data_IF_863962988373
#
_entry.id   IF_863962988373
#
_cell.length_a   1.000
_cell.length_b   1.000
_cell.length_c   1.000
_cell.angle_alpha   90.00
_cell.angle_beta   90.00
_cell.angle_gamma   90.00
#
_symmetry.space_group_name_H-M   'P 1'
#
loop_
_entity.id
_entity.type
_entity.pdbx_description
1 polymer ?
#
# COMPACT_ATOMS: atom_id res chain seq x y z
N UNK A 1 19.70 -43.63 27.73
CA UNK A 1 19.09 -42.95 26.47
C UNK A 1 19.59 -41.76 26.47
N UNK A 2 19.91 -40.91 25.82
CA UNK A 2 20.29 -39.29 25.37
C UNK A 2 19.38 -39.22 24.91
N UNK A 3 18.21 -38.00 25.19
CA UNK A 3 17.49 -37.43 24.34
C UNK A 3 17.71 -36.40 23.33
N UNK A 4 17.85 -36.40 21.89
CA UNK A 4 18.44 -35.56 21.01
C UNK A 4 17.55 -34.66 20.71
N UNK A 5 17.53 -33.32 21.34
CA UNK A 5 16.81 -32.19 20.96
C UNK A 5 17.03 -32.03 19.50
N UNK A 6 15.80 -32.06 18.81
CA UNK A 6 15.57 -31.65 17.17
C UNK A 6 15.74 -30.30 17.27
N UNK A 7 16.52 -29.43 17.25
CA UNK A 7 16.50 -28.02 16.94
C UNK A 7 15.89 -27.89 15.67
N UNK A 8 14.62 -27.27 15.63
CA UNK A 8 13.87 -27.17 14.32
C UNK A 8 14.53 -25.73 14.34
N UNK A 9 15.76 -25.59 13.02
CA UNK A 9 16.31 -23.95 12.48
C UNK A 9 15.01 -23.81 11.70
N UNK A 10 14.15 -23.02 11.58
CA UNK A 10 13.14 -22.48 11.13
C UNK A 10 14.65 -21.78 9.70
N UNK A 11 14.51 -22.45 8.73
CA UNK A 11 15.05 -21.65 7.82
C UNK A 11 14.09 -20.86 6.60
N UNK A 12 14.45 -20.05 7.48
CA UNK A 12 13.92 -18.78 7.04
C UNK A 12 15.03 -18.14 6.02
N UNK A 13 14.32 -18.44 4.64
CA UNK A 13 15.52 -18.19 3.92
C UNK A 13 16.20 -16.82 3.44
N UNK A 14 17.29 -16.45 3.01
CA UNK A 14 17.83 -15.16 3.23
C UNK A 14 17.33 -14.44 1.75
N UNK A 15 16.63 -14.97 0.79
CA UNK A 15 16.17 -14.56 0.21
C UNK A 15 14.56 -13.35 0.26
N UNK A 16 14.07 -13.88 1.75
CA UNK A 16 12.68 -12.90 2.20
C UNK A 16 13.41 -11.71 2.89
N UNK A 17 14.21 -11.89 3.66
CA UNK A 17 15.12 -10.90 4.29
C UNK A 17 15.90 -9.65 3.39
N UNK A 18 16.15 -9.86 1.96
CA UNK A 18 16.75 -9.36 0.86
C UNK A 18 15.57 -8.49 0.30
N UNK A 19 14.87 -9.35 -0.19
CA UNK A 19 13.54 -8.90 -0.44
C UNK A 19 13.05 -7.86 0.04
N UNK A 20 12.47 -7.91 1.38
CA UNK A 20 12.09 -7.13 2.66
C UNK A 20 12.91 -5.78 2.23
N UNK A 21 13.97 -5.47 2.32
CA UNK A 21 15.01 -4.89 2.73
C UNK A 21 14.89 -4.09 1.19
N UNK A 22 14.97 -3.96 0.15
CA UNK A 22 14.24 -3.13 -0.72
C UNK A 22 13.24 -2.60 -0.99
N UNK A 23 12.46 -3.53 -0.37
CA UNK A 23 10.99 -2.87 -0.24
C UNK A 23 10.69 -1.47 1.10
N UNK A 24 11.75 -1.62 2.05
CA UNK A 24 11.66 -0.75 2.83
C UNK A 24 12.59 0.20 2.38
N UNK A 25 13.56 0.25 1.82
CA UNK A 25 14.26 1.17 1.52
C UNK A 25 13.45 2.31 0.08
N UNK A 26 12.95 1.48 -0.84
CA UNK A 26 11.48 1.59 -1.17
C UNK A 26 10.85 2.72 -0.17
N UNK A 27 10.16 2.22 0.53
CA UNK A 27 8.94 3.16 1.15
C UNK A 27 9.49 4.11 1.96
N UNK A 28 11.14 3.53 2.33
CA UNK A 28 11.51 5.16 3.17
C UNK A 28 11.95 6.09 2.13
N UNK A 29 12.40 6.05 1.24
CA UNK A 29 12.80 7.12 0.10
C UNK A 29 11.10 7.73 -0.42
N UNK A 30 10.24 7.15 -0.67
CA UNK A 30 9.13 7.63 -0.47
C UNK A 30 8.37 8.09 0.23
N UNK A 31 8.28 7.61 1.60
CA UNK A 31 7.48 8.78 2.51
C UNK A 31 8.87 9.94 3.23
N UNK A 32 9.72 10.03 2.29
CA UNK A 32 10.54 11.36 2.62
C UNK A 32 10.75 12.14 1.28
N UNK A 33 10.05 11.98 0.62
CA UNK A 33 9.77 12.63 -0.71
C UNK A 33 11.37 12.91 -1.59
N UNK A 34 11.95 11.25 -1.61
CA UNK A 34 13.02 11.18 -2.04
C UNK A 34 13.47 11.11 -3.33
N UNK A 35 12.51 11.35 -4.29
CA UNK A 35 12.11 11.24 -6.04
C UNK A 35 13.61 10.65 -6.43
N UNK A 36 14.60 11.54 -6.56
CA UNK A 36 16.33 10.92 -7.06
C UNK A 36 16.37 9.98 -6.38
N UNK A 37 16.48 9.36 -5.36
CA UNK A 37 16.40 8.11 -4.38
C UNK A 37 15.30 7.17 -4.93
N UNK A 38 14.58 7.44 -4.96
CA UNK A 38 13.86 6.71 -5.07
C UNK A 38 13.55 6.12 -6.93
N UNK A 39 13.89 6.76 -7.59
CA UNK A 39 14.48 7.09 -9.01
C UNK A 39 15.33 6.01 -9.16
N UNK A 40 16.31 5.78 -8.75
CA UNK A 40 17.90 5.09 -8.91
C UNK A 40 17.25 3.34 -8.26
N UNK A 41 16.38 3.54 -7.31
CA UNK A 41 16.10 2.37 -6.43
C UNK A 41 15.07 1.32 -7.41
N UNK A 42 14.39 1.96 -8.74
CA UNK A 42 13.33 1.64 -9.48
C UNK A 42 14.23 1.25 -10.53
N UNK A 43 15.10 2.09 -11.10
CA UNK A 43 16.66 1.60 -11.76
C UNK A 43 17.20 0.18 -11.59
N UNK A 44 17.34 0.03 -10.30
CA UNK A 44 18.11 -1.00 -10.00
C UNK A 44 17.31 -2.63 -9.34
N UNK A 45 15.84 -2.28 -9.40
CA UNK A 45 15.03 -2.91 -8.76
C UNK A 45 14.28 -3.51 -9.78
N UNK A 46 14.20 -5.03 -9.86
CA UNK A 46 13.09 -6.05 -10.96
C UNK A 46 12.07 -6.25 -10.25
N UNK A 47 10.87 -6.98 -11.28
CA UNK A 47 9.59 -7.81 -10.94
C UNK A 47 8.68 -6.39 -10.10
N UNK A 48 8.32 -7.17 -8.73
CA UNK A 48 7.45 -6.71 -8.18
C UNK A 48 8.30 -5.62 -7.18
N UNK A 49 9.89 -5.20 -7.05
CA UNK A 49 10.28 -4.19 -6.57
C UNK A 49 10.34 -2.81 -7.60
N UNK A 50 10.19 -2.84 -8.52
CA UNK A 50 10.37 -2.12 -9.70
C UNK A 50 9.03 -1.98 -9.78
N UNK A 51 7.96 -2.49 -9.85
CA UNK A 51 6.65 -2.14 -9.93
C UNK A 51 6.04 -0.68 -8.58
N UNK A 52 6.43 -1.60 -7.57
CA UNK A 52 6.08 -0.97 -6.59
C UNK A 52 7.09 0.56 -6.41
N UNK A 53 8.55 0.49 -6.57
CA UNK A 53 9.30 2.22 -6.38
C UNK A 53 8.25 2.77 -7.45
N UNK A 54 8.01 2.24 -8.98
CA UNK A 54 7.31 2.79 -9.96
C UNK A 54 6.13 3.88 -9.15
N UNK A 55 4.99 2.81 -8.86
CA UNK A 55 3.92 3.36 -8.04
C UNK A 55 4.35 4.13 -7.12
N UNK A 56 4.86 3.96 -5.97
CA UNK A 56 5.42 5.25 -5.02
C UNK A 56 5.71 6.46 -6.04
N UNK A 57 6.72 6.32 -6.64
CA UNK A 57 7.09 7.37 -7.99
C UNK A 57 5.92 8.06 -8.59
N UNK A 58 4.96 7.52 -8.84
CA UNK A 58 3.38 8.20 -9.43
C UNK A 58 2.89 9.14 -8.36
N UNK A 59 2.75 8.38 -6.84
CA UNK A 59 2.33 9.04 -5.70
C UNK A 59 3.22 10.37 -5.46
N UNK A 60 4.31 10.23 -5.20
CA UNK A 60 5.40 11.08 -5.22
C UNK A 60 4.54 12.69 -6.04
N UNK A 61 4.56 12.01 -7.83
CA UNK A 61 4.49 13.17 -8.60
C UNK A 61 2.89 13.61 -8.05
N UNK A 62 2.29 12.64 -7.92
CA UNK A 62 0.95 12.80 -7.45
C UNK A 62 0.28 14.16 -6.79
N UNK A 63 1.49 14.22 -5.42
CA UNK A 63 1.83 15.06 -4.36
C UNK A 63 2.27 16.65 -5.01
N UNK A 64 3.80 16.12 -6.05
CA UNK A 64 3.78 17.42 -6.73
C UNK A 64 2.86 18.33 -8.03
N UNK A 65 1.97 17.60 -7.87
CA UNK A 65 0.89 17.80 -9.33
C UNK A 65 1.45 17.22 -10.73
N UNK A 66 2.83 17.10 -10.64
CA UNK A 66 3.11 16.41 -12.24
C UNK A 66 2.37 15.35 -12.70
N UNK A 67 1.27 15.64 -13.17
CA UNK A 67 0.41 14.50 -13.78
C UNK A 67 0.94 13.67 -15.11
N UNK A 68 1.45 14.20 -15.54
CA UNK A 68 1.82 13.35 -16.78
C UNK A 68 2.90 12.37 -16.49
N UNK A 69 4.00 12.84 -14.96
CA UNK A 69 4.95 12.33 -14.74
C UNK A 69 4.43 11.22 -13.20
N UNK A 70 3.41 11.53 -13.18
CA UNK A 70 2.40 10.13 -12.82
C UNK A 70 1.70 9.56 -13.64
N UNK A 71 1.59 9.79 -14.79
CA UNK A 71 0.54 8.78 -15.64
C UNK A 71 1.71 7.79 -16.20
N UNK A 72 2.68 7.97 -16.40
CA UNK A 72 3.76 7.80 -16.82
C UNK A 72 4.54 6.61 -16.12
N UNK A 73 4.71 6.72 -14.67
CA UNK A 73 5.03 6.08 -13.55
C UNK A 73 3.77 4.99 -13.48
N UNK A 74 2.81 5.41 -13.33
CA UNK A 74 1.77 4.52 -12.77
C UNK A 74 1.96 3.29 -14.51
N UNK A 75 1.53 3.66 -15.70
CA UNK A 75 1.82 3.11 -16.86
C UNK A 75 2.67 2.07 -16.62
N UNK A 76 4.27 1.93 -16.31
CA UNK A 76 5.18 1.07 -16.57
C UNK A 76 5.60 0.08 -15.21
N UNK A 77 4.49 0.82 -14.05
CA UNK A 77 4.26 -0.14 -12.78
C UNK A 77 2.95 -1.55 -13.04
N UNK A 78 2.17 -0.87 -13.94
CA UNK A 78 1.31 -1.56 -14.81
C UNK A 78 1.56 -2.96 -15.54
N UNK A 79 2.29 -2.44 -16.21
CA UNK A 79 2.56 -3.33 -17.63
C UNK A 79 3.69 -4.24 -16.70
N UNK A 80 4.46 -4.10 -15.51
CA UNK A 80 5.40 -5.12 -15.38
C UNK A 80 4.66 -6.03 -13.98
N UNK A 81 3.26 -6.10 -13.64
CA UNK A 81 3.03 -6.23 -13.02
C UNK A 81 2.05 -7.45 -13.79
N UNK A 82 1.54 -6.56 -15.00
CA UNK A 82 0.87 -7.77 -15.89
C UNK A 82 1.28 -8.32 -16.53
N UNK A 83 2.49 -8.06 -16.43
CA UNK A 83 3.14 -9.27 -17.25
C UNK A 83 3.90 -10.29 -16.04
N UNK A 84 4.16 -10.28 -14.89
CA UNK A 84 4.18 -10.50 -13.48
C UNK A 84 2.89 -11.94 -13.87
N UNK A 85 2.03 -11.28 -13.69
CA UNK A 85 1.08 -12.24 -13.78
C UNK A 85 0.24 -12.64 -14.64
N UNK A 86 0.78 -12.77 -16.28
CA UNK A 86 0.89 -13.60 -17.37
C UNK A 86 1.27 -14.76 -16.77
N UNK A 87 2.45 -14.68 -16.43
CA UNK A 87 3.70 -16.15 -15.67
C UNK A 87 2.95 -16.52 -14.52
N UNK A 88 2.65 -15.89 -13.61
CA UNK A 88 2.07 -16.16 -11.79
C UNK A 88 0.87 -15.71 -11.57
N UNK A 89 -0.53 -16.47 -12.41
CA UNK A 89 -1.40 -15.92 -12.49
C UNK A 89 -2.08 -15.47 -11.16
N UNK A 90 -1.62 -15.79 -10.09
CA UNK A 90 -1.92 -16.65 -8.46
C UNK A 90 -1.66 -15.35 -7.62
N UNK A 91 -0.32 -14.44 -7.96
CA UNK A 91 0.51 -13.91 -7.12
C UNK A 91 -0.26 -12.71 -6.69
N UNK A 92 -1.21 -12.91 -5.60
CA UNK A 92 -1.78 -11.93 -4.90
C UNK A 92 -1.20 -11.22 -4.87
N UNK A 93 0.17 -10.22 -4.42
CA UNK A 93 0.61 -9.02 -4.02
C UNK A 93 0.82 -8.15 -5.21
N UNK A 94 1.08 -9.24 -6.56
CA UNK A 94 0.99 -8.35 -7.50
C UNK A 94 -0.93 -7.98 -8.19
N UNK A 95 -1.67 -8.94 -8.14
CA UNK A 95 -3.11 -7.84 -8.00
C UNK A 95 -3.34 -7.09 -6.99
N UNK A 96 -2.86 -7.49 -5.99
CA UNK A 96 -3.29 -6.32 -4.99
C UNK A 96 -2.64 -4.48 -5.34
N UNK A 97 -1.25 -4.71 -5.74
CA UNK A 97 -0.01 -3.19 -6.19
C UNK A 97 -0.99 -3.11 -7.56
N UNK A 98 -1.32 -3.50 -8.35
CA UNK A 98 -2.11 -3.50 -9.80
C UNK A 98 -3.57 -2.72 -9.43
N UNK A 99 -4.66 -3.26 -8.73
CA UNK A 99 -5.72 -2.90 -8.23
C UNK A 99 -5.07 -1.46 -7.81
N UNK A 100 -4.21 -1.08 -7.06
CA UNK A 100 -4.08 -0.18 -6.16
C UNK A 100 -3.41 1.32 -7.60
N UNK A 101 -2.66 0.68 -8.73
CA UNK A 101 -2.38 1.31 -10.00
C UNK A 101 -3.16 2.07 -10.57
N UNK A 102 -3.90 0.92 -11.18
CA UNK A 102 -5.42 1.03 -11.27
C UNK A 102 -6.50 2.41 -10.93
N UNK A 103 -6.55 2.51 -9.33
CA UNK A 103 -7.40 2.84 -8.80
C UNK A 103 -6.67 4.54 -8.74
N UNK A 104 -5.71 4.40 -8.65
CA UNK A 104 -4.86 5.85 -9.23
C UNK A 104 -4.97 6.18 -10.46
N UNK A 105 -4.55 5.41 -11.32
CA UNK A 105 -5.03 6.01 -12.89
C UNK A 105 -6.55 6.44 -13.05
N UNK A 106 -7.37 5.66 -12.71
CA UNK A 106 -8.86 5.93 -12.72
C UNK A 106 -9.02 7.24 -12.32
N UNK A 107 -8.63 7.50 -10.94
CA UNK A 107 -8.75 8.81 -10.37
C UNK A 107 -8.16 10.25 -10.86
N UNK A 108 -6.81 9.99 -11.88
CA UNK A 108 -6.27 10.95 -12.35
C UNK A 108 -6.58 11.01 -14.10
N UNK A 109 -7.03 9.96 -14.64
CA UNK A 109 -7.75 10.10 -15.68
C UNK A 109 -8.65 9.07 -15.94
N UNK A 110 -10.03 9.93 -16.25
CA UNK A 110 -11.64 9.23 -16.02
C UNK A 110 -11.59 8.42 -17.07
N UNK A 111 -11.27 9.01 -18.31
CA UNK A 111 -11.26 7.69 -19.64
C UNK A 111 -11.14 6.42 -19.83
N UNK A 112 -9.83 6.69 -18.74
CA UNK A 112 -9.31 4.99 -18.28
C UNK A 112 -10.37 3.83 -17.41
N UNK A 113 -11.63 4.63 -16.50
CA UNK A 113 -12.59 3.89 -16.11
C UNK A 113 -12.96 2.74 -16.78
N UNK A 114 -13.56 3.12 -18.00
CA UNK A 114 -14.03 1.76 -18.56
C UNK A 114 -13.23 0.84 -18.98
N UNK A 115 -12.15 0.94 -19.21
CA UNK A 115 -10.58 -0.17 -19.52
C UNK A 115 -10.57 -0.53 -18.42
N UNK A 116 -10.21 0.34 -17.08
CA UNK A 116 -9.07 -0.20 -16.12
C UNK A 116 -10.30 -0.97 -14.74
N UNK A 117 -11.13 -0.20 -14.79
CA UNK A 117 -12.34 -0.89 -13.70
C UNK A 117 -12.96 -2.07 -13.97
N UNK A 118 -13.12 -2.79 -14.74
CA UNK A 118 -13.20 -3.78 -15.10
C UNK A 118 -12.57 -4.83 -14.83
N UNK A 119 -11.29 -4.41 -15.07
CA UNK A 119 -10.01 -5.57 -14.81
C UNK A 119 -9.72 -5.56 -13.26
N UNK A 120 -9.49 -4.46 -12.50
CA UNK A 120 -9.55 -3.89 -10.98
C UNK A 120 -10.43 -4.81 -10.37
N UNK A 121 -11.59 -5.51 -10.85
CA UNK A 121 -12.82 -5.82 -9.84
C UNK A 121 -12.54 -7.50 -9.66
N UNK A 122 -12.03 -7.55 -11.49
CA UNK A 122 -11.70 -9.15 -11.71
C UNK A 122 -10.76 -9.34 -10.97
N UNK A 123 -9.03 -8.61 -10.39
CA UNK A 123 -8.30 -9.00 -9.49
C UNK A 123 -8.39 -8.71 -7.90
N UNK A 124 -9.61 -7.71 -7.99
CA UNK A 124 -9.95 -7.93 -6.48
C UNK A 124 -11.34 -8.84 -6.05
N UNK A 125 -11.45 -9.56 -6.63
CA UNK A 125 -12.14 -10.56 -6.51
C UNK A 125 -11.45 -11.65 -5.93
N UNK A 126 -10.45 -12.14 -7.25
CA UNK A 126 -9.49 -13.16 -7.23
C UNK A 126 -8.53 -13.25 -5.79
N UNK A 127 -7.64 -12.03 -5.62
CA UNK A 127 -7.00 -11.65 -4.67
C UNK A 127 -7.65 -11.80 -3.12
N UNK A 128 -9.10 -11.59 -3.51
CA UNK A 128 -9.83 -12.14 -1.93
C UNK A 128 -9.95 -13.42 -1.79
N UNK A 129 -10.11 -14.29 -3.00
CA UNK A 129 -10.58 -15.43 -2.99
C UNK A 129 -9.26 -16.51 -2.71
N UNK A 130 -8.28 -15.85 -2.60
CA UNK A 130 -7.10 -16.60 -2.37
C UNK A 130 -6.46 -16.40 -1.17
N UNK A 131 -6.57 -15.06 -1.02
CA UNK A 131 -5.89 -14.67 0.76
C UNK A 131 -6.70 -13.23 1.22
N UNK A 132 -8.27 -13.95 1.56
CA UNK A 132 -9.22 -13.10 2.10
C UNK A 132 -8.64 -11.83 3.43
N UNK A 133 -7.76 -12.66 4.38
CA UNK A 133 -6.67 -11.86 5.49
C UNK A 133 -5.73 -11.19 4.88
N UNK A 134 -5.50 -10.85 3.84
CA UNK A 134 -3.77 -10.13 3.20
C UNK A 134 -4.20 -8.45 3.79
N UNK A 135 -3.39 -8.07 5.03
CA UNK A 135 -3.54 -6.89 5.48
C UNK A 135 -3.38 -5.56 4.36
N UNK A 136 -2.89 -6.32 2.89
CA UNK A 136 -2.66 -4.91 1.98
C UNK A 136 -3.67 -4.75 1.31
N UNK A 137 -4.48 -6.26 0.75
CA UNK A 137 -5.68 -6.78 0.40
C UNK A 137 -6.73 -5.86 0.98
N UNK A 138 -6.71 -5.84 2.18
CA UNK A 138 -7.84 -4.79 3.59
C UNK A 138 -7.84 -3.36 3.26
N UNK A 139 -6.25 -3.35 3.43
CA UNK A 139 -5.99 -1.48 3.06
C UNK A 139 -6.87 -0.50 1.85
N UNK A 140 -6.07 -1.51 0.54
CA UNK A 140 -6.35 -1.13 -0.76
C UNK A 140 -8.08 -0.83 -1.15
N UNK A 141 -8.80 -1.99 -0.34
CA UNK A 141 -9.92 -2.10 -0.01
C UNK A 141 -10.78 -1.08 0.21
N UNK A 142 -10.02 -0.66 1.66
CA UNK A 142 -10.57 0.88 2.36
C UNK A 142 -10.54 1.76 1.61
N UNK A 143 -9.10 1.85 0.85
CA UNK A 143 -8.60 3.61 0.31
C UNK A 143 -9.88 3.37 -1.05
N UNK A 144 -10.08 2.26 -1.66
CA UNK A 144 -11.20 2.28 -2.99
C UNK A 144 -12.38 2.77 -1.99
N UNK A 145 -13.10 2.40 -0.86
CA UNK A 145 -14.06 2.61 -0.41
C UNK A 145 -13.96 4.08 0.09
N UNK A 146 -12.94 4.80 0.42
CA UNK A 146 -12.42 5.72 1.04
C UNK A 146 -12.65 7.23 -0.22
N UNK A 147 -12.32 6.66 -1.19
CA UNK A 147 -12.12 7.70 -2.41
C UNK A 147 -13.45 7.72 -3.71
N UNK A 148 -14.02 6.29 -3.83
CA UNK A 148 -15.13 6.09 -4.78
C UNK A 148 -16.36 6.60 -4.49
N UNK A 149 -16.85 8.04 -4.92
CA UNK A 149 -17.94 8.65 -4.98
C UNK A 149 -19.40 7.38 -4.06
N UNK A 150 -20.53 8.06 -3.39
CA UNK A 150 -21.07 6.90 -3.08
C UNK A 150 -22.03 6.28 -3.94
N UNK A 151 -22.65 7.22 -5.01
CA UNK A 151 -23.52 6.66 -5.72
C UNK A 151 -22.60 5.63 -7.25
N UNK A 152 -20.72 5.24 -6.69
CA UNK A 152 -20.29 4.47 -7.32
C UNK A 152 -19.92 3.78 -6.18
N UNK A 153 -20.42 3.23 -5.03
CA UNK A 153 -19.98 2.21 -4.17
C UNK A 153 -19.67 2.71 -2.96
N UNK A 154 -18.87 3.46 -3.28
CA UNK A 154 -17.79 4.39 -1.91
C UNK A 154 -18.78 4.63 -0.77
N UNK A 155 -17.97 4.08 0.67
CA UNK A 155 -18.68 4.25 1.42
C UNK A 155 -17.41 4.38 2.88
N UNK A 156 -17.28 5.25 3.43
CA UNK A 156 -16.23 5.95 4.25
C UNK A 156 -16.66 5.09 5.55
N UNK A 157 -17.37 4.29 6.37
CA UNK A 157 -17.54 3.50 7.02
C UNK A 157 -17.53 2.26 6.80
N UNK A 158 -17.27 1.60 5.55
CA UNK A 158 -16.70 0.60 5.44
C UNK A 158 -15.45 0.81 5.68
N UNK A 159 -14.97 1.87 4.79
CA UNK A 159 -13.68 1.63 4.39
C UNK A 159 -12.60 1.83 6.04
N UNK A 160 -13.32 2.57 6.92
CA UNK A 160 -12.79 2.42 8.52
C UNK A 160 -12.64 0.85 8.84
N UNK A 161 -14.02 0.27 8.76
CA UNK A 161 -14.08 -1.20 8.79
C UNK A 161 -13.12 -2.17 8.60
N UNK A 162 -12.47 -1.64 6.78
CA UNK A 162 -11.03 -2.20 6.11
C UNK A 162 -9.90 -1.89 7.01
N UNK A 163 -9.78 -0.72 7.48
CA UNK A 163 -8.49 -0.29 7.54
C UNK A 163 -8.10 -1.07 8.95
N UNK A 164 -9.15 -1.13 9.81
CA UNK A 164 -9.53 -2.01 11.36
C UNK A 164 -9.18 -3.12 11.09
N UNK A 165 -9.35 -4.18 9.80
CA UNK A 165 -9.10 -5.65 9.76
C UNK A 165 -7.50 -5.68 9.05
N UNK A 166 -7.23 -4.72 8.15
CA UNK A 166 -5.46 -4.12 8.05
C UNK A 166 -4.65 -4.09 9.14
N UNK A 167 -5.19 -3.09 10.07
CA UNK A 167 -4.28 -3.08 11.23
C UNK A 167 -4.26 -4.38 12.02
N UNK A 168 -5.44 -5.39 12.15
CA UNK A 168 -5.22 -6.61 12.88
C UNK A 168 -4.37 -7.46 12.47
N UNK A 169 -4.30 -7.50 10.74
CA UNK A 169 -4.03 -8.62 10.54
C UNK A 169 -2.10 -8.53 9.77
N UNK A 170 -1.72 -7.08 9.90
CA UNK A 170 -0.25 -6.81 9.77
C UNK A 170 0.45 -7.43 10.75
N UNK A 171 0.62 -7.33 11.85
CA UNK A 171 0.93 -7.94 13.09
C UNK A 171 1.29 -9.37 12.62
N UNK A 172 0.61 -10.35 12.07
CA UNK A 172 0.89 -11.51 11.23
C UNK A 172 1.41 -12.10 10.02
N UNK A 173 1.91 -10.70 8.89
CA UNK A 173 2.71 -10.55 8.22
C UNK A 173 4.07 -10.58 7.71
N UNK A 174 4.47 -10.10 8.72
CA UNK A 174 6.03 -9.78 9.15
C UNK A 174 6.92 -10.67 8.21
N UNK A 175 6.50 -11.73 7.66
CA UNK A 175 7.37 -12.59 6.37
C UNK A 175 7.35 -12.62 5.10
N UNK A 176 6.11 -11.47 4.94
CA UNK A 176 5.47 -11.33 3.66
C UNK A 176 6.41 -11.58 2.38
N UNK A 177 7.64 -10.85 2.98
CA UNK A 177 8.22 -10.38 1.27
C UNK A 177 8.22 -8.93 0.99
N UNK A 178 6.84 -8.66 1.42
CA UNK A 178 5.79 -7.49 0.16
C UNK A 178 5.15 -6.63 1.80
N UNK A 179 6.06 -6.22 3.10
CA UNK A 179 5.34 -5.42 4.05
C UNK A 179 5.64 -3.86 4.04
N UNK A 180 4.30 -3.58 3.56
CA UNK A 180 3.89 -2.37 3.23
C UNK A 180 3.07 -1.64 3.67
N UNK A 181 2.92 -0.53 4.32
CA UNK A 181 1.14 -0.19 4.37
C UNK A 181 0.82 -0.14 5.97
N UNK A 182 1.15 -0.53 6.56
CA UNK A 182 1.09 -0.66 8.20
C UNK A 182 0.56 0.61 8.94
N UNK A 183 1.63 1.41 8.61
CA UNK A 183 1.85 3.15 9.13
C UNK A 183 0.56 3.77 8.35
N UNK A 184 0.37 3.40 6.99
CA UNK A 184 -0.57 4.02 6.07
C UNK A 184 -2.22 3.75 6.40
N UNK A 185 -2.62 2.11 7.08
CA UNK A 185 -3.51 1.78 7.33
C UNK A 185 -4.35 2.57 8.73
N UNK A 186 -3.39 3.05 10.12
CA UNK A 186 -3.58 3.88 10.54
C UNK A 186 -3.96 5.68 9.79
N UNK A 187 -2.88 5.80 9.47
CA UNK A 187 -2.79 7.21 8.85
C UNK A 187 -4.46 7.39 7.96
N UNK A 188 -5.12 6.29 7.06
CA UNK A 188 -6.36 6.37 6.61
C UNK A 188 -7.12 6.04 7.58
N UNK A 189 -6.80 5.12 8.67
CA UNK A 189 -8.58 5.76 9.37
C UNK A 189 -8.31 6.81 10.38
N UNK A 190 -7.12 6.90 10.55
CA UNK A 190 -7.44 8.92 11.72
C UNK A 190 -7.80 9.62 10.64
N UNK A 191 -7.69 9.66 9.10
CA UNK A 191 -7.92 10.76 8.01
C UNK A 191 -9.57 10.66 7.89
N UNK A 192 -9.97 9.02 8.39
CA UNK A 192 -11.37 9.34 8.25
C UNK A 192 -12.30 9.47 9.42
N UNK A 193 -11.53 9.20 10.56
CA UNK A 193 -11.90 10.05 11.85
C UNK A 193 -12.04 11.52 12.17
N UNK A 194 -10.49 11.94 11.14
CA UNK A 194 -11.22 13.77 10.86
C UNK A 194 -12.25 13.76 10.48
N UNK A 195 -12.60 13.68 9.76
CA UNK A 195 -14.24 13.81 8.57
C UNK A 195 -15.04 13.72 9.57
N UNK A 196 -14.95 12.99 10.22
CA UNK A 196 -16.24 12.94 11.42
C UNK A 196 -16.38 13.94 12.73
N UNK A 197 -15.12 14.39 12.53
CA UNK A 197 -14.58 15.22 13.86
C UNK A 197 -14.12 14.85 15.05
N UNK A 198 -13.97 13.43 15.00
CA UNK A 198 -13.22 12.90 16.23
C UNK A 198 -11.56 13.15 16.10
N UNK A 199 -10.97 14.40 16.17
CA UNK A 199 -9.78 14.92 16.09
C UNK A 199 -8.75 13.61 17.04
N UNK A 200 -9.22 13.82 18.67
CA UNK A 200 -8.31 13.07 19.48
C UNK A 200 -8.10 12.31 19.43
N UNK A 201 -9.34 11.43 18.28
CA UNK A 201 -9.01 9.93 18.34
C UNK A 201 -8.03 9.92 16.52
N UNK A 202 -8.17 10.51 15.84
CA UNK A 202 -7.34 10.54 14.82
C UNK A 202 -5.48 11.02 14.78
N UNK A 203 -5.41 11.65 15.96
CA UNK A 203 -3.97 12.55 16.36
C UNK A 203 -3.42 10.96 17.28
N UNK A 204 -4.21 10.03 17.66
CA UNK A 204 -4.29 8.75 18.26
C UNK A 204 -3.69 7.72 17.27
N UNK A 205 -4.21 7.30 16.30
CA UNK A 205 -3.55 6.77 14.80
C UNK A 205 -2.55 7.13 14.38
N UNK A 206 -2.52 8.31 14.03
CA UNK A 206 -1.58 9.30 12.92
C UNK A 206 0.05 8.92 14.49
N UNK A 207 0.01 9.06 15.70
CA UNK A 207 0.88 8.96 16.35
C UNK A 207 1.24 7.43 16.54
N UNK A 208 0.35 6.26 16.52
CA UNK A 208 0.37 4.84 16.42
C UNK A 208 1.42 4.64 14.88
N UNK A 209 1.08 5.42 13.53
CA UNK A 209 1.57 5.45 12.30
C UNK A 209 3.58 5.98 12.87
N UNK A 210 3.38 6.76 13.78
CA UNK A 210 4.84 7.16 13.62
C UNK A 210 5.58 6.28 14.58
N UNK A 211 5.06 5.30 15.70
CA UNK A 211 5.39 4.16 16.35
C UNK A 211 5.94 2.81 15.06
N UNK A 212 5.16 3.01 14.00
CA UNK A 212 5.47 1.99 13.23
C UNK A 212 6.81 2.49 12.24
N UNK A 213 6.14 3.53 11.81
CA UNK A 213 7.23 4.43 11.05
C UNK A 213 7.69 5.58 11.38
N UNK A 214 8.86 5.79 11.98
CA UNK A 214 9.15 6.98 12.64
C UNK A 214 9.80 8.05 11.49
N UNK A 215 9.51 7.58 10.23
CA UNK A 215 10.19 8.82 9.08
C UNK A 215 8.47 9.00 8.34
N UNK A 216 7.53 8.90 8.56
CA UNK A 216 6.69 9.21 7.58
C UNK A 216 6.05 10.38 8.34
N UNK A 217 6.81 11.61 7.20
CA UNK A 217 6.51 12.44 6.88
C UNK A 217 4.83 13.26 6.67
N UNK A 218 3.96 11.88 6.28
CA UNK A 218 2.74 12.22 6.25
C UNK A 218 2.06 12.70 7.70
N UNK A 219 2.66 11.08 8.52
CA UNK A 219 2.06 11.63 9.84
C UNK A 219 2.24 12.66 10.64
N UNK A 220 3.94 13.00 10.28
CA UNK A 220 4.04 14.12 10.92
C UNK A 220 3.79 15.43 10.54
N UNK A 221 3.07 15.41 9.54
CA UNK A 221 2.44 17.03 8.63
C UNK A 221 0.90 16.60 9.48
N UNK A 222 -0.26 15.50 9.29
CA UNK A 222 -1.16 15.60 9.40
C UNK A 222 -1.45 15.93 11.41
N UNK A 223 -0.58 15.19 12.16
CA UNK A 223 -0.08 15.62 13.50
C UNK A 223 -0.27 17.31 14.00
N UNK A 224 0.70 17.78 12.88
CA UNK A 224 1.11 19.17 13.09
C UNK A 224 0.20 20.28 13.06
N UNK A 225 -0.64 19.69 11.78
CA UNK A 225 -1.67 19.92 11.19
C UNK A 225 -3.27 20.39 11.97
N UNK A 226 -3.55 19.06 12.87
CA UNK A 226 -4.62 18.45 13.62
C UNK A 226 -4.14 18.94 15.26
N UNK A 227 -2.80 19.14 15.50
CA UNK A 227 -2.73 19.68 16.53
C UNK A 227 -2.95 20.90 17.71
N UNK A 228 -3.02 21.45 16.70
CA UNK A 228 -3.16 23.14 16.13
C UNK A 228 -4.84 23.62 16.63
N UNK A 229 -5.56 22.46 16.38
CA UNK A 229 -7.19 23.06 16.68
C UNK A 229 -7.61 22.43 17.91
N UNK A 230 -7.13 22.03 18.92
CA UNK A 230 -7.09 21.54 20.07
C UNK A 230 -6.82 23.08 21.51
#
# INVERSE_FOLDING_TARGET
MKKVIFAVALSMSLNVFAEQNTIDEIALAANNMQIESLTSLAAQSQGYDKAFAQYKLGVAYMVKQEYSNLQAHLTIAADILNQQLATNPNDVESMILLVQVYSLHIGFAHDKAQQLGPKMQVLLTQANQIAPNNPRLQLVQGIIKYHTPVVYGGNKQVAVTMFNKAINHYPGDVNSGYYWGHDEAYIWRGLAKIEKGETQAALADFNQALEINPNSNWAKELIAQNSASL
#
